data_IF_229451619792
#
_entry.id   IF_229451619792
#
_cell.length_a   1.000
_cell.length_b   1.000
_cell.length_c   1.000
_cell.angle_alpha   90.00
_cell.angle_beta   90.00
_cell.angle_gamma   90.00
#
_symmetry.space_group_name_H-M   'P 1'
#
loop_
_entity.id
_entity.type
_entity.pdbx_description
1 polymer ?
#
# COMPACT_ATOMS: atom_id res chain seq x y z
N UNK A 1 9.81 -7.57 -19.57
CA UNK A 1 9.11 -8.87 -19.31
C UNK A 1 7.75 -9.27 -18.35
N UNK A 2 6.70 -9.05 -19.34
CA UNK A 2 5.59 -9.08 -18.18
C UNK A 2 5.04 -8.02 -17.59
N UNK A 3 4.77 -7.03 -18.33
CA UNK A 3 3.52 -6.49 -17.76
C UNK A 3 2.47 -6.84 -17.97
N UNK A 4 1.28 -7.58 -16.83
CA UNK A 4 0.42 -7.85 -16.00
C UNK A 4 -0.95 -7.05 -16.43
N UNK A 5 -1.68 -6.61 -17.54
CA UNK A 5 -3.05 -5.96 -17.67
C UNK A 5 -2.72 -4.84 -17.18
N UNK A 6 -4.38 -3.54 -17.78
CA UNK A 6 -4.56 -2.65 -17.23
C UNK A 6 -5.07 -2.78 -15.46
N UNK A 7 -4.80 -2.48 -14.72
CA UNK A 7 -5.73 -1.74 -13.43
C UNK A 7 -7.07 -2.39 -13.26
N UNK A 8 -7.79 -3.29 -12.57
CA UNK A 8 -9.18 -3.94 -12.30
C UNK A 8 -9.80 -2.31 -11.81
N UNK A 9 -8.49 -1.82 -10.33
CA UNK A 9 -9.52 -1.41 -9.49
C UNK A 9 -10.02 -0.25 -10.09
N UNK A 10 -11.28 0.10 -9.95
CA UNK A 10 -12.19 1.62 -9.95
C UNK A 10 -13.01 1.70 -9.18
N UNK A 11 -13.31 2.74 -9.24
CA UNK A 11 -14.39 3.30 -8.33
C UNK A 11 -15.58 2.73 -8.42
N UNK A 12 -16.11 2.43 -7.37
CA UNK A 12 -17.48 1.79 -7.41
C UNK A 12 -17.18 0.46 -6.70
N UNK A 13 -15.89 -0.18 -7.23
CA UNK A 13 -15.42 -2.08 -6.71
C UNK A 13 -15.75 -1.97 -5.26
N UNK A 14 -16.81 -2.84 -4.91
CA UNK A 14 -16.98 -3.29 -3.18
C UNK A 14 -15.53 -4.51 -3.24
N UNK A 15 -14.89 -4.14 -2.41
CA UNK A 15 -13.78 -4.98 -2.01
C UNK A 15 -14.09 -6.17 -1.56
N UNK A 16 -13.32 -7.44 -1.81
CA UNK A 16 -13.97 -8.64 -1.23
C UNK A 16 -13.69 -8.69 0.33
N UNK A 17 -13.67 -9.84 1.00
CA UNK A 17 -13.80 -9.87 2.45
C UNK A 17 -12.57 -11.28 2.89
N UNK A 18 -11.60 -10.45 2.45
CA UNK A 18 -9.92 -10.57 2.74
C UNK A 18 -9.76 -10.17 4.13
N UNK A 19 -8.99 -10.47 5.15
CA UNK A 19 -8.73 -10.87 6.33
C UNK A 19 -6.71 -10.74 6.37
N UNK A 20 -6.39 -9.49 6.59
CA UNK A 20 -5.10 -10.02 6.26
C UNK A 20 -4.64 -9.09 7.75
N UNK A 21 -3.26 -10.22 8.42
CA UNK A 21 -2.59 -9.53 9.45
C UNK A 21 -1.63 -8.75 9.32
N UNK A 22 -1.70 -7.63 10.19
CA UNK A 22 -1.37 -6.55 10.35
C UNK A 22 0.11 -6.50 11.45
N UNK A 23 1.13 -5.36 11.41
CA UNK A 23 1.83 -4.83 12.38
C UNK A 23 1.55 -5.20 13.44
N UNK A 24 0.77 -4.19 13.84
CA UNK A 24 -0.12 -4.16 15.30
C UNK A 24 -0.33 -5.73 15.95
N UNK A 25 -0.18 -6.73 15.25
CA UNK A 25 -1.01 -8.25 15.67
C UNK A 25 -2.75 -7.99 15.31
N UNK A 26 -2.99 -7.19 15.24
CA UNK A 26 -4.83 -7.19 14.59
C UNK A 26 -4.55 -7.78 13.45
N UNK A 27 -5.64 -8.50 12.98
CA UNK A 27 -6.70 -9.21 11.57
C UNK A 27 -7.55 -7.87 11.20
N UNK A 28 -7.16 -7.38 10.16
CA UNK A 28 -7.84 -5.75 8.82
C UNK A 28 -8.49 -7.16 7.53
N UNK A 29 -10.09 -6.72 8.05
CA UNK A 29 -10.94 -7.24 6.68
C UNK A 29 -11.45 -5.30 6.47
N UNK A 30 -10.69 -5.34 4.93
CA UNK A 30 -10.93 -3.58 4.58
C UNK A 30 -12.33 -3.82 4.17
N UNK A 31 -12.63 -3.96 4.03
CA UNK A 31 -14.43 -4.72 3.37
C UNK A 31 -15.12 -4.60 4.34
N UNK A 32 -15.12 -4.74 5.66
CA UNK A 32 -15.90 -4.60 7.00
C UNK A 32 -15.57 -3.24 7.34
N UNK A 33 -14.67 -2.25 7.32
CA UNK A 33 -14.73 -0.91 7.70
C UNK A 33 -15.82 0.19 7.52
N UNK A 34 -15.86 0.50 8.18
CA UNK A 34 -17.14 1.84 8.20
C UNK A 34 -16.24 2.92 8.17
N UNK A 35 -16.64 3.77 7.20
CA UNK A 35 -15.81 5.21 6.93
C UNK A 35 -14.72 4.91 5.96
N UNK A 36 -13.78 6.07 6.03
CA UNK A 36 -12.55 6.28 4.96
C UNK A 36 -11.31 5.48 5.34
N UNK A 37 -10.89 5.09 4.55
CA UNK A 37 -9.79 4.38 4.62
C UNK A 37 -8.83 4.39 3.27
N UNK A 38 -7.81 4.84 3.61
CA UNK A 38 -6.50 5.19 2.71
C UNK A 38 -5.49 3.84 3.02
N UNK A 39 -5.54 3.35 1.75
CA UNK A 39 -4.06 1.63 1.54
C UNK A 39 -3.52 1.97 0.49
N UNK A 40 -2.50 2.11 1.32
CA UNK A 40 -0.82 2.17 -0.01
C UNK A 40 -0.30 1.27 -0.54
N UNK A 41 -0.69 0.44 -1.12
CA UNK A 41 0.65 -0.60 -1.73
C UNK A 41 1.70 -0.53 -2.33
N UNK A 42 2.82 -1.05 -1.82
CA UNK A 42 4.13 -0.42 -1.95
C UNK A 42 4.89 -1.82 -2.67
N UNK A 43 5.95 -1.90 -3.34
CA UNK A 43 6.65 -3.28 -3.99
C UNK A 43 7.21 -3.84 -3.01
N UNK A 44 8.23 -3.11 -2.14
CA UNK A 44 8.67 -4.00 -1.23
C UNK A 44 9.88 -2.73 -0.97
N UNK A 45 10.56 -3.14 0.98
CA UNK A 45 11.04 -1.99 1.44
C UNK A 45 12.57 -2.60 1.72
N UNK A 46 13.62 -2.00 1.44
CA UNK A 46 14.92 -2.31 2.01
C UNK A 46 15.33 -2.57 3.18
N UNK A 47 16.33 -3.33 3.58
CA UNK A 47 16.83 -3.04 4.45
C UNK A 47 18.22 -2.95 4.44
N UNK A 48 18.73 -2.15 5.77
CA UNK A 48 20.82 -1.82 5.47
C UNK A 48 22.01 -2.64 5.77
N UNK A 49 22.40 -2.88 4.52
CA UNK A 49 23.56 -3.96 4.62
C UNK A 49 22.80 -5.81 3.92
N UNK A 50 21.59 -5.15 3.26
CA UNK A 50 20.92 -6.67 2.34
C UNK A 50 20.80 -6.09 0.99
N UNK A 51 21.36 -6.94 -0.02
CA UNK A 51 20.65 -6.21 -1.14
C UNK A 51 19.50 -6.15 -1.71
N UNK A 52 19.56 -5.53 -2.41
CA UNK A 52 18.23 -5.17 -3.46
C UNK A 52 17.85 -6.68 -3.97
N UNK A 53 16.35 -6.71 -4.37
CA UNK A 53 16.07 -7.74 -5.22
C UNK A 53 16.72 -8.17 -6.45
N UNK A 54 16.76 -9.40 -7.27
CA UNK A 54 17.87 -9.22 -8.72
C UNK A 54 17.05 -8.57 -10.08
N UNK A 55 17.96 -7.51 -9.97
CA UNK A 55 17.48 -6.52 -11.16
C UNK A 55 16.54 -5.44 -10.56
N UNK A 56 16.22 -5.14 -9.02
CA UNK A 56 15.77 -4.06 -9.16
C UNK A 56 15.70 -2.66 -9.77
N UNK A 57 17.12 -2.46 -9.55
CA UNK A 57 17.39 -1.17 -9.73
C UNK A 57 17.34 -0.42 -11.23
N UNK A 58 17.01 -1.69 -12.17
CA UNK A 58 16.49 -1.45 -13.42
C UNK A 58 14.82 -1.59 -13.84
N UNK A 59 14.07 -2.05 -12.81
CA UNK A 59 12.47 -1.61 -12.70
C UNK A 59 11.78 -0.29 -12.61
N UNK A 60 11.48 0.28 -13.64
CA UNK A 60 10.51 1.48 -13.13
C UNK A 60 9.53 1.23 -12.11
N UNK A 61 9.42 2.54 -10.91
CA UNK A 61 8.75 2.25 -9.62
C UNK A 61 9.25 1.81 -8.31
N UNK A 62 10.49 0.86 -8.92
CA UNK A 62 10.73 -0.34 -7.86
C UNK A 62 11.15 0.52 -6.78
N UNK A 63 11.78 1.59 -6.57
CA UNK A 63 12.41 2.24 -5.76
C UNK A 63 11.37 3.20 -4.99
N UNK A 64 11.73 3.94 -4.15
CA UNK A 64 10.40 4.70 -3.48
C UNK A 64 9.86 4.30 -2.08
N UNK A 65 9.53 3.31 -1.71
CA UNK A 65 8.87 2.70 -0.98
C UNK A 65 9.41 2.96 0.88
N UNK A 66 9.95 2.94 0.92
CA UNK A 66 11.07 3.96 2.05
C UNK A 66 10.36 5.40 1.98
N UNK A 67 10.65 6.40 1.47
CA UNK A 67 10.28 7.19 1.17
C UNK A 67 9.18 7.37 1.08
N UNK A 68 8.47 6.98 0.82
CA UNK A 68 6.89 6.92 0.63
C UNK A 68 6.20 6.62 2.07
N UNK A 69 6.48 5.72 2.31
CA UNK A 69 6.11 4.88 3.96
C UNK A 69 6.46 6.50 4.86
N UNK A 70 7.39 6.87 4.95
CA UNK A 70 7.87 7.95 6.05
C UNK A 70 7.36 8.87 5.95
N UNK A 71 6.96 9.81 3.84
CA UNK A 71 6.09 10.56 3.74
C UNK A 71 4.88 10.60 4.64
N UNK A 72 4.07 9.22 4.40
CA UNK A 72 2.75 8.78 5.03
C UNK A 72 2.60 9.25 6.31
N UNK A 73 3.76 8.51 6.93
CA UNK A 73 4.32 8.97 8.67
C UNK A 73 4.63 10.62 9.01
N UNK A 74 4.79 11.05 8.13
CA UNK A 74 4.81 12.76 8.07
C UNK A 74 3.36 13.32 8.46
N UNK A 75 2.53 12.71 7.39
CA UNK A 75 1.12 13.19 7.24
C UNK A 75 0.04 12.16 7.98
N UNK A 76 0.43 11.73 9.16
CA UNK A 76 -0.49 10.70 9.45
C UNK A 76 -1.33 11.31 10.16
N UNK A 77 -1.18 12.33 10.80
CA UNK A 77 -1.61 13.69 11.61
C UNK A 77 -2.64 13.88 10.87
N UNK A 78 -2.77 14.20 9.62
CA UNK A 78 -3.27 15.30 8.73
C UNK A 78 -4.09 14.32 7.96
N UNK A 79 -4.06 13.18 7.44
CA UNK A 79 -4.88 12.03 7.25
C UNK A 79 -5.73 11.40 8.28
N UNK A 80 -5.53 11.26 9.50
CA UNK A 80 -6.41 11.12 10.75
C UNK A 80 -7.06 12.20 11.11
N UNK A 81 -6.84 13.57 10.57
CA UNK A 81 -7.93 14.61 11.10
C UNK A 81 -9.03 14.84 10.39
N UNK A 82 -8.77 14.02 8.85
CA UNK A 82 -9.50 14.43 8.02
C UNK A 82 -10.71 13.53 7.87
N UNK A 83 -10.42 12.48 8.87
CA UNK A 83 -11.36 11.05 9.26
C UNK A 83 -11.26 10.05 8.74
N UNK A 84 -10.00 10.05 7.97
CA UNK A 84 -9.90 8.37 7.10
C UNK A 84 -8.43 7.82 7.84
N UNK A 85 -8.65 6.75 7.85
CA UNK A 85 -7.72 5.70 8.56
C UNK A 85 -6.73 5.30 7.74
N UNK A 86 -5.37 5.29 8.15
CA UNK A 86 -4.57 5.13 6.69
C UNK A 86 -3.84 3.33 7.06
N UNK A 87 -3.66 2.55 6.02
CA UNK A 87 -3.27 1.05 5.78
C UNK A 87 -1.85 1.32 4.92
N UNK A 88 -0.99 0.49 5.00
CA UNK A 88 0.16 0.19 3.61
C UNK A 88 -0.40 -1.45 3.93
N UNK A 89 0.02 -1.79 2.66
CA UNK A 89 0.30 -3.01 2.11
C UNK A 89 1.10 -3.63 1.04
N UNK A 90 2.07 -4.39 1.25
CA UNK A 90 2.87 -5.53 0.36
C UNK A 90 3.09 -7.20 0.90
N UNK A 91 3.40 -7.62 -0.29
CA UNK A 91 3.88 -9.02 -0.38
C UNK A 91 4.46 -9.28 0.82
N UNK A 92 5.20 -9.04 1.34
CA UNK A 92 6.47 -8.90 2.73
C UNK A 92 5.30 -9.58 3.56
N UNK A 93 6.10 -10.59 4.66
CA UNK A 93 5.53 -11.30 5.55
C UNK A 93 5.96 -10.10 6.81
N UNK A 94 4.53 -10.52 7.68
CA UNK A 94 4.63 -9.38 8.98
C UNK A 94 5.78 -9.67 9.70
N UNK A 95 6.25 -10.50 9.72
CA UNK A 95 7.33 -10.44 10.13
C UNK A 95 8.46 -9.48 10.11
N UNK A 96 8.68 -9.57 8.29
CA UNK A 96 9.51 -8.72 7.48
C UNK A 96 9.01 -7.08 8.03
N UNK A 97 7.91 -7.07 7.64
CA UNK A 97 6.84 -5.40 7.98
C UNK A 97 6.97 -4.59 9.39
N UNK A 98 6.79 -5.87 10.26
CA UNK A 98 6.72 -5.07 11.60
C UNK A 98 8.24 -4.79 12.02
N UNK A 99 9.46 -5.41 11.85
CA UNK A 99 10.79 -5.08 11.76
C UNK A 99 10.69 -3.75 11.08
N UNK A 100 10.42 -3.89 9.95
CA UNK A 100 10.46 -2.17 9.68
C UNK A 100 9.89 -1.01 9.75
N UNK A 101 8.07 -1.42 10.58
CA UNK A 101 7.09 -0.33 11.07
C UNK A 101 8.32 -0.11 12.11
N UNK A 102 8.99 -0.68 13.19
CA UNK A 102 9.30 -0.59 14.11
C UNK A 102 10.63 0.51 13.76
N UNK A 103 11.53 -0.26 12.92
CA UNK A 103 12.63 0.77 12.24
C UNK A 103 12.08 2.22 12.14
N UNK A 104 11.46 2.81 11.11
CA UNK A 104 10.67 3.58 10.68
C UNK A 104 9.87 4.00 11.28
N UNK A 105 9.70 4.11 12.96
CA UNK A 105 8.66 4.35 13.78
C UNK A 105 7.08 4.69 12.69
N UNK A 106 6.67 3.54 12.53
CA UNK A 106 5.26 3.74 11.13
C UNK A 106 4.25 3.90 12.61
N UNK A 107 3.40 4.79 12.62
CA UNK A 107 2.35 5.10 13.19
C UNK A 107 0.96 4.26 12.97
N UNK A 108 1.03 3.82 11.63
CA UNK A 108 -0.18 2.88 11.45
C UNK A 108 0.40 1.47 10.94
N UNK A 109 -0.47 0.65 10.74
CA UNK A 109 -0.69 -1.01 10.95
C UNK A 109 -0.23 -0.91 8.82
N UNK A 110 0.99 -1.87 8.60
CA UNK A 110 1.19 -2.34 7.67
C UNK A 110 0.69 -4.02 7.51
N UNK A 111 -0.12 -3.98 6.38
CA UNK A 111 -0.77 -5.63 5.85
C UNK A 111 -0.23 -6.28 5.35
N UNK A 112 -0.04 -7.71 5.54
CA UNK A 112 1.01 -8.56 5.08
C UNK A 112 0.07 -9.38 4.09
N UNK A 113 0.15 -9.41 2.78
CA UNK A 113 -0.49 -10.19 1.53
C UNK A 113 0.50 -10.74 1.53
N UNK A 114 1.29 -11.71 1.70
CA UNK A 114 2.13 -12.72 1.51
C UNK A 114 1.46 -14.18 0.93
N UNK A 115 0.44 -14.35 1.10
CA UNK A 115 -0.21 -14.82 0.67
C UNK A 115 -0.97 -14.84 -0.75
N UNK A 116 -1.05 -13.33 -1.00
CA UNK A 116 -1.54 -12.87 -2.31
C UNK A 116 -3.19 -13.09 -2.35
N UNK A 117 -3.81 -13.39 -0.84
CA UNK A 117 -5.12 -13.16 -1.38
C UNK A 117 -5.46 -11.95 -1.45
N UNK A 118 -5.39 -10.35 -0.67
CA UNK A 118 -5.72 -9.57 -1.56
C UNK A 118 -5.36 -9.16 -2.98
N UNK A 119 -3.81 -9.56 -3.17
CA UNK A 119 -3.80 -9.60 -4.63
C UNK A 119 -4.41 -10.00 -5.78
N UNK A 120 -5.03 -11.63 -5.32
CA UNK A 120 -6.02 -12.01 -6.34
C UNK A 120 -7.29 -11.28 -6.32
N UNK A 121 -7.75 -11.56 -5.43
CA UNK A 121 -8.84 -10.80 -5.61
C UNK A 121 -9.12 -9.51 -6.11
N UNK A 122 -8.39 -8.61 -5.99
CA UNK A 122 -8.30 -7.80 -6.54
C UNK A 122 -7.73 -7.14 -8.11
N UNK A 123 -7.44 -8.01 -8.17
CA UNK A 123 -6.61 -8.38 -9.75
C UNK A 123 -5.42 -7.06 -9.60
N UNK A 124 -4.61 -6.90 -8.41
CA UNK A 124 -3.71 -5.71 -8.23
C UNK A 124 -2.34 -5.95 -8.76
N UNK A 125 -2.11 -4.67 -10.18
CA UNK A 125 -0.51 -5.02 -10.87
C UNK A 125 0.32 -5.45 -10.30
N UNK A 126 1.48 -5.90 -10.63
CA UNK A 126 2.49 -6.79 -10.30
C UNK A 126 3.46 -6.61 -10.92
N UNK A 127 4.75 -6.68 -10.56
CA UNK A 127 5.94 -6.95 -11.54
C UNK A 127 6.72 -8.24 -11.43
N UNK A 128 7.77 -8.70 -12.06
CA UNK A 128 8.87 -9.32 -11.69
C UNK A 128 9.92 -9.23 -11.10
N UNK A 129 10.86 -9.45 -9.96
CA UNK A 129 12.20 -9.38 -10.14
C UNK A 129 12.77 -10.27 -9.69
N UNK A 130 14.03 -11.00 -10.10
CA UNK A 130 14.36 -12.49 -10.10
C UNK A 130 13.16 -13.59 -10.51
N UNK A 131 12.82 -14.17 -9.53
CA UNK A 131 11.96 -15.29 -9.73
C UNK A 131 10.91 -15.13 -8.53
N UNK A 132 10.74 -13.71 -7.72
CA UNK A 132 9.27 -13.01 -6.60
C UNK A 132 8.49 -12.31 -8.19
N UNK A 133 7.30 -12.15 -7.88
CA UNK A 133 6.49 -11.26 -7.73
C UNK A 133 6.01 -10.02 -6.62
N UNK A 134 6.45 -8.52 -7.12
CA UNK A 134 6.21 -7.87 -5.93
C UNK A 134 4.70 -6.96 -6.77
N UNK A 135 4.19 -6.38 -5.64
CA UNK A 135 3.21 -5.54 -6.04
C UNK A 135 3.44 -3.85 -6.62
N UNK A 136 2.87 -3.23 -7.59
CA UNK A 136 2.84 -2.59 -8.55
C UNK A 136 2.77 -1.27 -7.32
N UNK A 137 3.24 -0.23 -7.38
CA UNK A 137 3.20 1.08 -6.37
C UNK A 137 1.64 1.31 -6.81
N UNK A 138 0.79 1.78 -5.89
CA UNK A 138 -0.56 2.15 -5.91
C UNK A 138 -1.83 2.57 -5.16
N UNK A 139 -2.25 3.38 -4.93
CA UNK A 139 -2.80 3.80 -3.05
C UNK A 139 -4.62 4.09 -3.83
N UNK A 140 -5.15 3.44 -2.72
CA UNK A 140 -6.55 3.15 -3.27
C UNK A 140 -7.17 3.82 -2.22
N UNK A 141 -8.71 4.47 -2.19
CA UNK A 141 -9.37 4.99 -1.15
C UNK A 141 -10.64 4.16 -0.64
N UNK A 142 -11.17 3.47 0.25
CA UNK A 142 -12.12 2.81 0.58
C UNK A 142 -12.71 3.80 1.44
N UNK A 143 -14.50 3.58 0.89
CA UNK A 143 -15.47 4.19 1.65
C UNK A 143 -16.58 2.84 2.25
N UNK A 144 -16.73 2.41 3.00
CA UNK A 144 -17.67 1.79 3.51
C UNK A 144 -17.52 0.12 2.84
N UNK A 145 -16.20 -0.34 2.60
CA UNK A 145 -16.05 -1.44 1.76
C UNK A 145 -16.42 -0.98 0.62
N UNK A 146 -16.23 -0.20 -0.36
CA UNK A 146 -16.01 0.35 -1.65
C UNK A 146 -14.94 0.83 -1.65
N UNK A 147 -14.40 0.77 -3.37
CA UNK A 147 -13.28 1.66 -3.72
C UNK A 147 -14.10 3.05 -4.27
N UNK A 148 -13.65 4.38 -3.48
CA UNK A 148 -14.06 5.81 -3.58
C UNK A 148 -13.35 6.27 -4.96
N UNK A 149 -11.50 6.07 -4.65
CA UNK A 149 -10.68 6.73 -5.48
C UNK A 149 -9.38 6.19 -5.84
N UNK A 150 -8.66 5.94 -7.00
CA UNK A 150 -7.42 4.95 -6.78
C UNK A 150 -6.43 6.38 -7.45
N UNK A 151 -5.23 6.29 -7.13
CA UNK A 151 -4.05 7.02 -7.30
C UNK A 151 -2.97 5.65 -8.09
N UNK A 152 -3.11 5.68 -9.07
CA UNK A 152 -2.17 4.85 -9.97
C UNK A 152 -1.92 5.52 -11.69
N UNK A 153 -0.95 5.92 -12.25
CA UNK A 153 0.57 5.10 -11.06
C UNK A 153 0.75 6.32 -10.08
N UNK A 154 1.35 6.38 -9.32
CA UNK A 154 2.27 6.94 -8.23
C UNK A 154 3.52 7.43 -8.85
N UNK A 155 3.59 8.96 -9.49
CA UNK A 155 4.41 9.52 -9.84
C UNK A 155 5.84 9.84 -8.61
N UNK A 156 5.55 10.30 -7.88
CA UNK A 156 6.51 10.80 -6.66
C UNK A 156 6.04 10.29 -5.15
N UNK A 157 6.82 8.72 -5.07
CA UNK A 157 6.33 8.03 -3.75
C UNK A 157 6.43 9.15 -2.92
N UNK A 158 7.49 10.31 -2.98
CA UNK A 158 7.93 10.77 -1.60
C UNK A 158 6.85 11.97 -0.94
N UNK A 159 6.32 12.04 -2.33
CA UNK A 159 5.00 13.45 -2.25
C UNK A 159 3.67 13.45 -2.10
N UNK A 160 3.70 11.38 -2.67
CA UNK A 160 2.17 10.81 -3.01
C UNK A 160 1.54 11.21 -1.27
N UNK A 161 1.58 10.93 -0.31
CA UNK A 161 0.90 11.23 0.77
C UNK A 161 0.51 12.80 1.10
N UNK A 162 1.24 14.06 0.87
CA UNK A 162 0.57 15.19 0.91
C UNK A 162 -0.53 15.31 -0.32
N UNK A 163 -0.46 15.03 -1.65
CA UNK A 163 -1.29 14.25 -2.88
C UNK A 163 -2.69 14.17 -2.06
N UNK A 164 -2.67 12.82 -1.45
CA UNK A 164 -3.71 12.44 -0.63
C UNK A 164 -4.36 12.82 0.31
N UNK A 165 -3.62 13.73 1.08
CA UNK A 165 -3.92 14.90 2.07
C UNK A 165 -4.92 15.94 1.51
N UNK A 166 -4.35 16.32 -0.04
CA UNK A 166 -4.87 17.69 -0.74
C UNK A 166 -5.94 16.85 -1.33
N UNK A 167 -6.29 15.54 -1.90
CA UNK A 167 -7.53 15.06 -2.48
C UNK A 167 -8.87 15.09 -1.12
N UNK A 168 -8.44 14.95 0.33
CA UNK A 168 -9.19 14.42 1.39
C UNK A 168 -9.05 15.95 1.46
N UNK A 169 -8.80 16.78 1.54
CA UNK A 169 -9.47 18.34 1.54
C UNK A 169 -10.52 18.75 0.44
N UNK A 170 -10.16 18.50 -0.89
CA UNK A 170 -11.58 18.15 -2.02
C UNK A 170 -12.63 17.85 -1.44
N UNK A 171 -12.71 16.74 -0.91
CA UNK A 171 -13.83 15.99 -0.68
C UNK A 171 -14.54 16.63 0.80
N UNK A 172 -14.42 17.46 1.34
CA UNK A 172 -14.53 18.10 2.46
C UNK A 172 -15.89 18.95 2.44
#
# INVERSE_FOLDING_TARGET
>A
MNERGPIQLTPGLPLPAVTLPATDGSHICLATLPGRSIVAVYPWTGRDGIPNPPGWDDIPGAHGSTPELEGFREMFELISHAGARLFAVSGQSTAFQREMALRLELPFPILSDAGGALRHALHLPTFEAGSETYLKRLTFVVLDGQVEHVFFPVADPEAHAAEIVDWLKSRG
#
